data_IF_406822990677
#
_entry.id   IF_406822990677
#
_cell.length_a   1.000
_cell.length_b   1.000
_cell.length_c   1.000
_cell.angle_alpha   90.00
_cell.angle_beta   90.00
_cell.angle_gamma   90.00
#
_symmetry.space_group_name_H-M   'P 1'
#
loop_
_entity.id
_entity.type
_entity.pdbx_description
1 polymer ?
#
# COMPACT_ATOMS: atom_id res chain seq x y z
N UNK A 1 -12.44 -23.31 -7.80
CA UNK A 1 -12.77 -22.38 -8.70
C UNK A 1 -12.46 -20.98 -8.92
N UNK A 2 -11.20 -20.90 -10.19
CA UNK A 2 -10.42 -19.91 -10.43
C UNK A 2 -11.17 -18.57 -10.12
N UNK A 3 -10.31 -17.72 -9.41
CA UNK A 3 -11.45 -16.21 -9.27
C UNK A 3 -11.38 -15.56 -10.50
N UNK A 4 -12.53 -14.86 -10.48
CA UNK A 4 -12.96 -13.90 -11.61
C UNK A 4 -12.24 -12.72 -11.64
N UNK A 5 -11.32 -12.14 -12.31
CA UNK A 5 -10.58 -11.20 -12.19
C UNK A 5 -11.50 -10.23 -11.50
N UNK A 6 -10.52 -8.56 -11.06
CA UNK A 6 -11.03 -7.47 -10.40
C UNK A 6 -12.44 -7.21 -11.02
N UNK A 7 -13.74 -7.22 -10.67
CA UNK A 7 -14.75 -6.41 -10.45
C UNK A 7 -14.77 -4.92 -11.01
N UNK A 8 -14.62 -4.63 -12.04
CA UNK A 8 -14.44 -3.17 -12.59
C UNK A 8 -14.32 -3.41 -14.39
N UNK A 9 -14.96 -2.07 -14.58
CA UNK A 9 -15.40 -1.98 -16.60
C UNK A 9 -14.02 -2.30 -16.93
N UNK A 10 -14.44 -2.82 -18.16
CA UNK A 10 -13.19 -3.71 -19.13
C UNK A 10 -12.20 -2.21 -19.41
N UNK A 11 -12.53 -1.07 -19.59
CA UNK A 11 -11.68 0.04 -19.38
C UNK A 11 -10.40 0.05 -18.40
N UNK A 12 -10.86 -0.19 -17.07
CA UNK A 12 -10.30 -0.12 -16.48
C UNK A 12 -9.45 -1.19 -16.18
N UNK A 13 -9.37 -2.42 -16.34
CA UNK A 13 -8.76 -3.41 -16.81
C UNK A 13 -8.20 -3.28 -18.06
N UNK A 14 -8.01 -2.88 -18.68
CA UNK A 14 -6.74 -2.64 -19.95
C UNK A 14 -5.71 -1.56 -18.99
N UNK A 15 -6.26 -0.52 -18.64
CA UNK A 15 -5.87 0.77 -18.22
C UNK A 15 -4.65 0.13 -16.54
N UNK A 16 -5.39 -0.69 -16.21
CA UNK A 16 -4.70 -0.98 -14.63
C UNK A 16 -4.91 -2.75 -14.46
N UNK A 17 -3.96 -3.13 -15.31
CA UNK A 17 -4.34 -5.08 -15.01
C UNK A 17 -4.09 -5.20 -14.10
N UNK A 18 -4.63 -6.73 -13.96
CA UNK A 18 -4.70 -7.50 -12.47
C UNK A 18 -3.35 -7.81 -12.32
N UNK A 19 -2.86 -8.59 -13.44
CA UNK A 19 -1.31 -9.45 -12.85
C UNK A 19 -0.24 -7.80 -12.78
N UNK A 20 -0.79 -6.31 -12.72
CA UNK A 20 0.12 -5.15 -12.11
C UNK A 20 0.07 -5.37 -10.68
N UNK A 21 -1.17 -5.81 -9.92
CA UNK A 21 -1.27 -5.68 -8.38
C UNK A 21 -1.26 -6.69 -7.54
N UNK A 22 -1.09 -6.56 -6.63
CA UNK A 22 -1.27 -7.95 -5.45
C UNK A 22 -1.93 -7.57 -4.18
N UNK A 23 -3.36 -6.81 -5.06
CA UNK A 23 -3.78 -6.32 -3.79
C UNK A 23 -4.59 -7.74 -2.53
N UNK A 24 -4.97 -8.78 -3.37
CA UNK A 24 -5.44 -9.68 -2.68
C UNK A 24 -4.57 -10.51 -1.96
N UNK A 25 -3.54 -10.83 -3.14
CA UNK A 25 -2.37 -11.44 -1.89
C UNK A 25 -1.84 -10.49 -0.48
N UNK A 26 -1.78 -8.70 -0.71
CA UNK A 26 -1.91 -7.77 0.31
C UNK A 26 -2.70 -8.56 1.35
N UNK A 27 -4.18 -8.45 1.00
CA UNK A 27 -5.19 -8.59 2.11
C UNK A 27 -5.21 -10.23 2.79
N UNK A 28 -4.62 -11.22 1.78
CA UNK A 28 -4.74 -12.25 2.05
C UNK A 28 -3.80 -12.98 3.24
N UNK A 29 -2.81 -11.79 3.20
CA UNK A 29 -1.39 -11.90 3.75
C UNK A 29 -1.71 -11.63 5.26
N UNK A 30 -1.97 -10.57 5.01
CA UNK A 30 -2.58 -9.75 6.25
C UNK A 30 -3.62 -10.26 7.33
N UNK A 31 -4.74 -11.20 6.68
CA UNK A 31 -5.59 -11.83 7.31
C UNK A 31 -4.66 -13.08 7.81
N UNK A 32 -3.75 -13.50 7.58
CA UNK A 32 -2.74 -14.43 8.08
C UNK A 32 -2.14 -14.18 9.34
N UNK A 33 -1.41 -13.18 9.34
CA UNK A 33 -0.39 -12.38 10.15
C UNK A 33 -1.80 -11.86 11.78
N UNK A 34 -2.77 -11.60 11.00
CA UNK A 34 -3.74 -11.08 11.99
C UNK A 34 -4.06 -11.92 13.05
N UNK A 35 -4.43 -13.41 11.78
CA UNK A 35 -4.50 -14.51 12.73
C UNK A 35 -3.91 -15.47 13.56
N UNK A 36 -2.48 -15.06 13.70
CA UNK A 36 -1.33 -15.14 14.62
C UNK A 36 -0.35 -15.99 14.04
N UNK A 37 -0.27 -16.24 12.60
CA UNK A 37 0.61 -16.88 11.34
C UNK A 37 1.94 -15.84 11.68
N UNK A 38 2.57 -16.91 12.11
CA UNK A 38 4.15 -16.03 12.00
C UNK A 38 4.42 -15.15 11.05
N UNK A 39 5.47 -13.96 11.04
CA UNK A 39 5.69 -13.22 9.81
C UNK A 39 6.87 -13.99 9.19
N UNK A 40 7.20 -14.85 9.75
CA UNK A 40 8.64 -15.49 9.21
C UNK A 40 7.67 -17.19 8.80
N UNK A 41 6.56 -17.60 8.77
CA UNK A 41 6.57 -18.24 7.73
C UNK A 41 6.20 -18.61 6.18
N UNK A 42 6.64 -19.71 5.64
CA UNK A 42 7.02 -19.90 4.61
C UNK A 42 5.74 -19.01 3.67
N UNK A 43 4.39 -19.38 3.71
CA UNK A 43 3.27 -18.30 3.15
C UNK A 43 3.99 -16.72 2.98
N UNK A 44 4.15 -16.13 4.40
CA UNK A 44 4.18 -14.97 4.62
C UNK A 44 5.32 -14.57 3.64
N UNK A 45 6.37 -15.48 3.81
CA UNK A 45 7.90 -15.00 3.55
C UNK A 45 7.74 -14.93 1.62
N UNK A 46 6.29 -15.96 0.78
CA UNK A 46 6.28 -15.88 -0.72
C UNK A 46 5.42 -14.49 -1.11
N UNK A 47 4.45 -14.60 -0.03
CA UNK A 47 3.71 -13.14 -0.32
C UNK A 47 4.77 -12.10 -0.08
N UNK A 48 5.61 -11.94 0.99
CA UNK A 48 6.22 -10.83 0.83
C UNK A 48 7.42 -10.69 -0.72
N UNK A 49 7.70 -11.12 -1.18
CA UNK A 49 8.41 -11.45 -2.46
C UNK A 49 7.48 -10.74 -3.20
N UNK A 50 6.14 -11.47 -3.28
CA UNK A 50 5.03 -10.59 -4.36
C UNK A 50 4.93 -9.26 -4.40
N UNK A 51 4.72 -8.75 -3.04
CA UNK A 51 4.47 -7.53 -2.78
C UNK A 51 5.79 -6.48 -2.88
N UNK A 52 7.03 -7.21 -2.55
CA UNK A 52 8.25 -6.08 -2.65
C UNK A 52 8.54 -5.77 -4.61
N UNK A 53 7.89 -7.09 -5.42
CA UNK A 53 7.87 -6.45 -6.93
C UNK A 53 7.11 -5.55 -7.29
N UNK A 54 6.31 -5.21 -6.51
CA UNK A 54 5.12 -3.98 -6.55
C UNK A 54 4.99 -3.17 -6.14
N UNK A 55 6.41 -2.60 -5.33
CA UNK A 55 6.32 -1.29 -4.52
C UNK A 55 5.56 0.06 -4.90
N UNK A 56 4.93 0.78 -3.98
CA UNK A 56 4.21 1.78 -4.41
C UNK A 56 5.37 2.62 -4.54
N UNK A 57 4.36 2.91 -6.53
CA UNK A 57 5.08 3.89 -7.42
C UNK A 57 3.89 5.00 -7.76
N UNK A 58 3.97 6.73 -7.66
CA UNK A 58 3.24 7.34 -8.41
C UNK A 58 3.30 7.80 -9.40
N UNK A 59 3.23 7.04 -10.41
CA UNK A 59 3.35 7.07 -12.16
C UNK A 59 2.09 7.07 -12.77
N UNK A 60 1.15 7.88 -13.46
CA UNK A 60 -0.20 7.95 -13.43
C UNK A 60 -0.04 7.25 -15.11
N UNK A 61 0.88 7.35 -15.80
CA UNK A 61 0.97 6.40 -17.19
C UNK A 61 1.52 5.00 -16.67
N UNK A 62 2.51 4.28 -15.57
CA UNK A 62 2.45 3.28 -15.93
C UNK A 62 1.43 1.97 -16.21
N UNK A 63 0.14 2.92 -15.52
CA UNK A 63 -1.14 1.86 -15.11
C UNK A 63 -0.85 0.68 -14.22
N UNK A 64 0.12 0.90 -12.70
CA UNK A 64 0.40 0.05 -11.95
C UNK A 64 -0.19 1.03 -10.41
N UNK A 65 -1.04 2.08 -10.60
CA UNK A 65 -1.53 3.02 -9.33
C UNK A 65 -2.37 2.19 -8.85
N UNK A 66 -2.04 1.56 -7.47
CA UNK A 66 -3.63 0.56 -7.14
C UNK A 66 -3.60 1.07 -5.64
N UNK A 67 -4.08 1.96 -5.13
CA UNK A 67 -4.38 2.47 -3.85
C UNK A 67 -4.85 1.35 -2.81
N UNK A 68 -5.71 0.56 -3.21
CA UNK A 68 -6.42 -0.43 -2.08
C UNK A 68 -5.21 -1.72 -2.03
N UNK A 69 -4.46 -1.93 -3.47
CA UNK A 69 -3.32 -2.63 -3.28
C UNK A 69 -2.01 -2.01 -2.00
N UNK A 70 -1.78 -0.69 -2.38
CA UNK A 70 -1.21 -0.04 -1.53
C UNK A 70 -0.88 -0.23 0.14
N UNK A 71 -2.95 0.15 0.29
CA UNK A 71 -3.25 0.50 1.58
C UNK A 71 -3.28 -1.32 2.20
N UNK A 72 -3.71 -2.33 1.71
CA UNK A 72 -3.48 -3.40 2.25
C UNK A 72 -1.78 -3.93 2.40
N UNK A 73 -0.98 -3.86 1.16
CA UNK A 73 0.43 -4.06 1.72
C UNK A 73 1.23 -3.46 2.55
N UNK A 74 0.67 -2.07 3.04
CA UNK A 74 1.03 -1.22 3.74
C UNK A 74 0.71 -2.18 5.07
N UNK A 75 -0.50 -2.31 5.35
CA UNK A 75 -0.71 -3.11 6.83
C UNK A 75 0.08 -4.40 6.88
N UNK A 76 -0.44 -5.17 5.79
CA UNK A 76 0.53 -6.84 5.72
C UNK A 76 2.33 -6.66 6.21
N UNK A 77 2.86 -5.76 5.38
CA UNK A 77 4.57 -5.59 5.24
C UNK A 77 4.83 -4.65 6.38
N UNK A 78 3.76 -3.72 7.38
CA UNK A 78 4.04 -3.30 8.55
C UNK A 78 4.25 -4.53 9.76
N UNK A 79 3.00 -5.30 9.66
CA UNK A 79 3.48 -6.93 10.60
C UNK A 79 4.08 -7.98 10.17
N UNK A 80 4.83 -7.47 9.16
CA UNK A 80 6.10 -8.35 9.06
C UNK A 80 6.89 -8.24 9.05
N UNK A 81 7.34 -6.72 9.37
CA UNK A 81 8.31 -5.77 9.81
C UNK A 81 9.88 -5.68 9.31
N UNK A 82 11.14 -5.16 10.24
CA UNK A 82 12.05 -5.72 9.33
C UNK A 82 12.63 -5.17 7.94
N UNK A 83 13.26 -5.90 7.29
CA UNK A 83 13.65 -5.06 5.91
C UNK A 83 12.29 -5.38 4.57
N UNK A 84 11.33 -6.21 5.37
CA UNK A 84 10.41 -5.96 4.02
C UNK A 84 9.86 -4.78 4.27
N UNK A 85 9.26 -3.97 5.47
CA UNK A 85 8.62 -3.12 5.77
C UNK A 85 9.48 -1.80 5.66
N UNK A 86 11.10 -1.80 5.84
CA UNK A 86 11.58 -1.14 5.55
C UNK A 86 11.64 -0.42 4.04
N UNK A 87 11.63 -1.78 3.14
CA UNK A 87 11.68 -1.42 1.56
C UNK A 87 10.51 -0.59 1.11
N UNK A 88 9.13 -1.47 1.84
CA UNK A 88 7.98 -0.60 1.07
C UNK A 88 7.86 0.74 2.14
N UNK A 89 7.95 1.01 2.61
CA UNK A 89 8.13 2.07 3.16
C UNK A 89 8.55 3.32 2.71
N UNK A 90 10.03 3.25 2.75
CA UNK A 90 10.79 3.82 1.40
C UNK A 90 10.19 4.07 0.11
N UNK A 91 9.80 3.71 -0.37
CA UNK A 91 8.52 3.39 -1.77
C UNK A 91 7.86 4.08 -1.22
N UNK A 92 6.73 3.83 -0.18
CA UNK A 92 5.37 4.48 -0.26
C UNK A 92 5.25 5.92 0.01
N UNK A 93 6.96 6.39 1.31
CA UNK A 93 6.60 7.71 1.85
C UNK A 93 7.38 8.36 0.40
N UNK A 94 8.07 7.90 -0.59
CA UNK A 94 8.06 8.67 -1.86
C UNK A 94 6.80 8.41 -2.82
N UNK A 95 6.56 7.92 -3.12
CA UNK A 95 4.65 7.57 -3.96
C UNK A 95 3.64 8.59 -3.08
N UNK A 96 3.74 8.73 -1.61
CA UNK A 96 2.25 9.18 -0.94
C UNK A 96 2.78 10.97 -1.09
N UNK A 97 3.92 11.16 -0.56
CA UNK A 97 4.50 12.46 0.43
C UNK A 97 4.75 13.23 -1.33
N UNK A 98 5.43 12.71 -2.13
CA UNK A 98 5.61 13.67 -3.05
C UNK A 98 4.24 14.01 -4.05
N UNK A 99 3.11 12.96 -4.05
CA UNK A 99 1.61 13.06 -4.87
C UNK A 99 1.30 14.14 -4.25
N UNK A 100 0.93 14.02 -2.77
CA UNK A 100 -0.02 14.97 -2.07
C UNK A 100 -0.48 16.33 -2.83
N UNK A 101 -1.29 16.98 -3.14
CA UNK A 101 -1.75 18.04 -3.27
C UNK A 101 -0.98 19.25 -2.42
N UNK A 102 -0.64 20.53 -2.98
CA UNK A 102 -0.14 21.10 -1.88
C UNK A 102 -0.31 22.76 -2.34
N UNK A 103 -1.52 23.10 -3.25
CA UNK A 103 -2.39 23.63 -3.45
C UNK A 103 -3.46 23.79 -3.45
N UNK A 104 -4.20 25.15 -3.86
CA UNK A 104 -5.42 25.18 -3.98
C UNK A 104 -6.58 24.53 -3.44
N UNK A 105 -7.84 24.10 -3.82
CA UNK A 105 -8.74 23.83 -2.78
C UNK A 105 -8.85 22.30 -2.95
N UNK A 106 -7.75 21.63 -3.19
CA UNK A 106 -7.05 20.10 -3.27
C UNK A 106 -6.32 20.38 -2.21
N UNK A 107 -5.85 21.34 -1.70
CA UNK A 107 -4.73 20.90 -0.73
C UNK A 107 -4.82 20.17 0.26
N UNK A 108 -3.66 18.76 0.74
CA UNK A 108 -3.48 17.84 1.22
C UNK A 108 -4.22 16.77 0.65
N UNK A 109 -5.17 16.74 -0.20
CA UNK A 109 -6.14 15.38 -0.93
C UNK A 109 -4.77 14.77 -2.04
N UNK A 110 -5.30 13.97 -2.37
CA UNK A 110 -4.59 12.47 -3.91
C UNK A 110 -5.36 12.69 -4.73
N UNK A 111 -5.22 12.35 -6.08
CA UNK A 111 -5.53 12.97 -7.53
C UNK A 111 -6.31 11.45 -7.34
N UNK A 112 -7.10 11.06 -7.72
CA UNK A 112 -8.13 9.62 -8.19
C UNK A 112 -7.59 8.65 -9.21
N UNK A 113 -6.26 9.04 -9.28
CA UNK A 113 -5.08 8.34 -10.60
C UNK A 113 -4.91 6.68 -10.36
N UNK A 114 -6.11 5.95 -9.48
CA UNK A 114 -5.87 4.74 -9.89
C UNK A 114 -7.48 3.70 -10.61
N UNK A 115 -7.37 2.44 -10.14
CA UNK A 115 -8.70 1.72 -11.14
C UNK A 115 -9.92 2.25 -10.49
N UNK A 116 -10.14 2.76 -9.24
CA UNK A 116 -10.86 2.75 -8.44
C UNK A 116 -11.46 4.47 -8.33
N UNK A 117 -10.63 5.01 -9.53
CA UNK A 117 -10.55 6.25 -8.71
C UNK A 117 -11.92 7.25 -9.94
N UNK A 118 -12.67 6.53 -10.88
CA UNK A 118 -13.49 7.06 -11.22
C UNK A 118 -14.78 7.09 -10.56
N UNK A 119 -14.73 5.89 -9.96
CA UNK A 119 -16.27 5.44 -8.85
C UNK A 119 -15.79 5.93 -7.87
N UNK A 120 -14.79 6.15 -6.84
CA UNK A 120 -14.33 6.19 -5.75
C UNK A 120 -14.08 7.97 -5.15
N UNK A 121 -13.59 8.56 -6.70
CA UNK A 121 -12.87 10.00 -6.72
C UNK A 121 -11.74 10.51 -5.74
N UNK A 122 -11.61 11.41 -5.73
CA UNK A 122 -11.12 12.32 -4.41
C UNK A 122 -10.72 11.64 -3.18
N UNK A 123 -12.74 11.65 -2.43
CA UNK A 123 -12.25 10.90 -1.10
C UNK A 123 -12.18 9.91 -1.23
N UNK A 124 -12.11 8.62 -1.67
CA UNK A 124 -11.56 7.26 -1.66
C UNK A 124 -10.16 7.74 -1.57
N UNK A 125 -9.72 8.27 -3.16
CA UNK A 125 -7.71 8.63 -2.37
C UNK A 125 -7.15 9.06 -1.60
N UNK A 126 -7.99 10.12 -1.32
CA UNK A 126 -7.40 11.00 -0.17
C UNK A 126 -7.69 9.98 1.63
N UNK A 127 -8.74 9.39 1.52
CA UNK A 127 -8.93 8.45 2.43
C UNK A 127 -7.61 7.32 2.75
N UNK A 128 -7.74 6.54 1.54
CA UNK A 128 -6.61 5.47 1.42
C UNK A 128 -4.80 6.12 1.69
N UNK A 129 -4.69 7.34 0.98
CA UNK A 129 -3.63 7.93 1.28
C UNK A 129 -3.22 8.06 2.66
N UNK A 130 -4.24 8.75 2.81
CA UNK A 130 -4.33 9.20 4.43
C UNK A 130 -4.06 7.93 5.33
N UNK A 131 -4.74 7.11 5.59
CA UNK A 131 -4.66 5.58 6.05
C UNK A 131 -3.31 4.73 5.94
N UNK A 132 -2.33 5.34 4.37
CA UNK A 132 -1.30 4.64 4.38
C UNK A 132 -0.05 5.79 4.97
N UNK A 133 -0.28 6.42 5.00
CA UNK A 133 0.41 8.22 5.89
C UNK A 133 0.34 7.23 7.33
N UNK A 134 -0.82 7.29 8.00
CA UNK A 134 -0.83 7.17 9.24
C UNK A 134 0.52 5.71 9.56
N UNK A 135 0.42 4.95 9.30
CA UNK A 135 0.85 3.42 9.28
C UNK A 135 2.53 4.37 9.04
N UNK A 136 2.65 4.94 8.15
CA UNK A 136 3.98 5.84 8.35
C UNK A 136 4.80 6.36 9.45
N UNK A 137 4.25 7.06 9.77
CA UNK A 137 4.16 8.31 10.62
C UNK A 137 3.61 7.68 12.32
N UNK A 138 2.59 6.74 12.64
CA UNK A 138 2.10 6.44 13.62
C UNK A 138 3.03 5.48 14.28
N UNK A 139 3.43 4.49 13.68
CA UNK A 139 3.97 3.16 14.08
C UNK A 139 5.54 3.61 13.92
N UNK A 140 6.46 4.93 13.96
CA UNK A 140 7.57 5.49 14.03
C UNK A 140 8.23 6.09 15.78
N UNK A 141 6.97 6.61 15.93
CA UNK A 141 6.96 7.09 17.14
C UNK A 141 7.50 6.65 18.52
N UNK A 142 7.78 5.16 18.43
CA UNK A 142 8.16 3.88 19.17
C UNK A 142 9.76 3.79 19.00
N UNK A 143 10.29 4.19 17.70
CA UNK A 143 12.02 4.16 17.58
C UNK A 143 12.80 4.93 17.26
N UNK A 144 12.48 6.02 17.71
CA UNK A 144 13.19 7.15 17.44
C UNK A 144 13.49 8.28 18.35
N UNK A 145 12.63 8.52 19.53
CA UNK A 145 13.47 8.90 20.95
C UNK A 145 14.32 8.12 21.61
N UNK A 146 15.48 7.99 21.36
CA UNK A 146 16.27 7.75 22.05
C UNK A 146 15.99 7.97 23.94
N UNK A 147 15.71 6.83 24.49
CA UNK A 147 15.84 6.41 25.74
C UNK A 147 17.27 5.95 25.66
N UNK A 148 18.49 6.90 26.01
CA UNK A 148 19.70 6.26 26.52
C UNK A 148 19.61 4.88 27.51
N UNK A 149 20.02 3.75 26.63
CA UNK A 149 20.37 2.74 27.62
C UNK A 149 21.76 2.89 28.23
N UNK A 150 21.79 3.88 29.76
CA UNK A 150 22.50 4.47 30.24
C UNK A 150 23.17 2.53 31.27
N UNK A 151 24.10 2.35 31.07
CA UNK A 151 24.93 0.85 32.30
C UNK A 151 24.18 0.85 33.35
#
# INVERSE_FOLDING_TARGET
TRGTGPARPQEMIDRFPAEHSEAMTAAGTLARLLAGTSPTDRTVALSSKLLLKRTPVWNEASGEIDMTYWYFGTLATYQMGGATWATWRQALARAVLASQRRSGDAAGSWDPAGPWGPDGGRVYSTALMTLCAEVMLRYEGASGIGIGQGR
#
